data_IF_218012232462
#
_entry.id   IF_218012232462
#
_cell.length_a   1.000
_cell.length_b   1.000
_cell.length_c   1.000
_cell.angle_alpha   90.00
_cell.angle_beta   90.00
_cell.angle_gamma   90.00
#
_symmetry.space_group_name_H-M   'P 1'
#
loop_
_entity.id
_entity.type
_entity.pdbx_description
1 polymer ?
#
# COMPACT_ATOMS: atom_id res chain seq x y z
N UNK A 1 -10.72 -9.74 -11.61
CA UNK A 1 -10.97 -8.78 -10.64
C UNK A 1 -9.60 -9.63 -9.11
N UNK A 2 -8.80 -9.20 -9.04
CA UNK A 2 -8.16 -9.34 -7.66
C UNK A 2 -8.89 -9.05 -6.36
N UNK A 3 -9.04 -9.19 -5.90
CA UNK A 3 -9.59 -9.82 -4.43
C UNK A 3 -8.80 -9.61 -3.41
N UNK A 4 -7.89 -8.92 -3.76
CA UNK A 4 -6.57 -8.86 -2.52
C UNK A 4 -6.30 -7.10 -2.67
N UNK A 5 -5.97 -6.84 -1.44
CA UNK A 5 -5.28 -5.70 -1.04
C UNK A 5 -4.61 -5.91 0.20
N UNK A 6 -3.49 -5.16 0.24
CA UNK A 6 -2.83 -4.42 1.75
C UNK A 6 -3.39 -4.11 2.44
N UNK A 7 -3.70 -3.83 3.55
CA UNK A 7 -4.19 -3.56 4.80
C UNK A 7 -3.16 -2.43 5.66
N UNK A 8 -2.98 -1.28 5.63
CA UNK A 8 -2.02 -0.80 6.46
C UNK A 8 -3.11 0.54 7.85
N UNK A 9 -2.03 0.89 8.36
CA UNK A 9 -2.87 1.62 9.37
C UNK A 9 -3.56 2.98 8.62
N UNK A 10 -4.63 4.07 9.38
CA UNK A 10 -4.80 4.81 8.09
C UNK A 10 -4.13 6.25 8.37
N UNK A 11 -3.24 6.12 9.11
CA UNK A 11 -2.04 7.34 9.83
C UNK A 11 -0.90 6.53 8.13
N UNK A 12 -0.80 5.02 7.97
CA UNK A 12 0.39 4.85 7.52
C UNK A 12 0.23 4.94 5.86
N UNK A 13 -0.92 4.87 5.39
CA UNK A 13 -1.36 5.91 4.14
C UNK A 13 -1.26 7.61 4.11
N UNK A 14 -0.95 8.01 4.53
CA UNK A 14 -0.80 9.71 4.91
C UNK A 14 1.06 9.53 4.37
N UNK A 15 1.41 8.79 5.48
CA UNK A 15 2.73 9.06 5.31
C UNK A 15 2.87 8.46 4.04
N UNK A 16 3.12 7.77 3.18
CA UNK A 16 3.09 6.46 1.98
C UNK A 16 3.52 7.65 1.27
N UNK A 17 1.95 8.25 1.37
CA UNK A 17 1.44 9.72 0.42
C UNK A 17 2.82 10.63 0.37
N UNK A 18 3.00 10.86 1.45
CA UNK A 18 4.32 12.22 1.33
C UNK A 18 5.59 11.48 1.45
N UNK A 19 5.52 10.24 1.09
CA UNK A 19 7.16 9.83 1.03
C UNK A 19 7.18 9.77 -0.10
N UNK A 20 6.27 9.19 -0.86
CA UNK A 20 6.03 9.24 -2.34
C UNK A 20 5.99 10.06 -3.21
N UNK A 21 5.58 11.32 -2.62
CA UNK A 21 4.97 12.74 -3.59
C UNK A 21 3.70 12.47 -3.80
N UNK A 22 2.71 12.19 -3.43
CA UNK A 22 1.48 11.22 -4.14
C UNK A 22 0.54 11.64 -3.44
N UNK A 23 -0.77 11.06 -3.92
CA UNK A 23 -2.24 12.03 -3.09
C UNK A 23 -2.46 10.53 -2.34
N UNK A 24 -3.13 10.52 -1.00
CA UNK A 24 -3.92 9.72 -0.52
C UNK A 24 -4.43 8.39 -1.13
N UNK A 25 -5.43 9.09 -2.26
CA UNK A 25 -6.29 8.32 -2.91
C UNK A 25 -5.19 7.73 -3.79
N UNK A 26 -3.93 8.12 -4.40
CA UNK A 26 -3.07 7.11 -5.38
C UNK A 26 -2.24 6.04 -4.31
N UNK A 27 -2.22 6.70 -3.14
CA UNK A 27 -1.88 5.22 -2.01
C UNK A 27 -2.61 4.33 -2.09
N UNK A 28 -4.05 4.71 -1.76
CA UNK A 28 -4.88 3.79 -1.47
C UNK A 28 -5.46 2.66 -2.79
N UNK A 29 -5.29 3.54 -3.95
CA UNK A 29 -5.58 2.88 -5.51
C UNK A 29 -4.09 1.67 -5.30
N UNK A 30 -3.24 1.98 -4.65
CA UNK A 30 -1.74 1.15 -5.47
C UNK A 30 -2.26 0.49 -4.41
N UNK A 31 -2.22 0.01 -3.34
CA UNK A 31 -2.68 -0.83 -2.25
C UNK A 31 -3.68 -2.20 -2.42
N UNK A 32 -4.80 -1.73 -3.48
CA UNK A 32 -6.08 -2.45 -3.47
C UNK A 32 -5.89 -2.93 -5.16
N UNK A 33 -4.29 -2.88 -5.89
CA UNK A 33 -3.87 -3.15 -6.98
C UNK A 33 -5.15 -2.99 -7.93
N UNK A 34 -5.42 -1.45 -7.55
CA UNK A 34 -6.05 -0.86 -8.98
C UNK A 34 -5.28 0.18 -9.64
N UNK A 35 -4.16 0.11 -8.96
CA UNK A 35 -2.84 0.91 -10.03
C UNK A 35 -1.84 -0.40 -10.10
N UNK A 36 -1.43 -0.14 -11.19
CA UNK A 36 0.08 -1.02 -11.16
C UNK A 36 0.93 -0.62 -12.21
N UNK A 37 1.45 1.00 -11.61
CA UNK A 37 2.45 1.68 -12.46
C UNK A 37 3.88 0.89 -11.53
N UNK A 38 4.88 1.20 -11.91
CA UNK A 38 6.23 1.47 -11.42
C UNK A 38 6.11 2.16 -9.70
N UNK A 39 5.61 2.82 -9.62
CA UNK A 39 5.69 3.74 -8.25
C UNK A 39 4.16 3.31 -7.73
N UNK A 40 3.41 2.11 -8.09
CA UNK A 40 2.20 1.67 -7.20
C UNK A 40 3.12 0.56 -6.75
N UNK A 41 3.77 -0.08 -7.51
CA UNK A 41 4.77 -1.40 -7.00
C UNK A 41 5.53 -1.06 -5.94
N UNK A 42 6.28 0.09 -6.05
CA UNK A 42 7.14 0.49 -4.78
C UNK A 42 6.75 0.82 -3.56
N UNK A 43 5.10 1.63 -3.62
CA UNK A 43 4.59 1.73 -2.58
C UNK A 43 3.89 0.42 -2.35
N UNK A 44 3.47 -0.58 -2.75
CA UNK A 44 2.79 -1.69 -2.62
C UNK A 44 4.26 -2.61 -1.39
N UNK A 45 5.14 -2.67 -2.31
CA UNK A 45 6.52 -3.09 -1.24
C UNK A 45 6.97 -2.63 0.41
N UNK A 46 6.64 -1.61 0.00
CA UNK A 46 7.07 -0.38 1.06
C UNK A 46 6.20 -0.90 2.22
N UNK A 47 4.54 -0.58 1.83
CA UNK A 47 3.15 -1.35 2.53
C UNK A 47 3.83 -2.59 3.24
N UNK A 48 4.65 -3.11 2.83
CA UNK A 48 4.65 -4.67 3.28
C UNK A 48 5.52 -5.04 4.07
N UNK A 49 6.95 -3.90 3.76
CA UNK A 49 7.88 -3.85 4.85
C UNK A 49 7.40 -3.57 6.48
N UNK A 50 8.55 -4.41 7.21
CA UNK A 50 7.98 -4.79 8.66
C UNK A 50 8.33 -3.16 8.86
N UNK A 51 8.01 -2.44 9.96
CA UNK A 51 8.17 -0.75 10.20
C UNK A 51 9.78 -1.02 11.29
N UNK A 52 10.58 -1.71 11.52
CA UNK A 52 11.63 -1.97 12.02
C UNK A 52 12.49 -1.83 10.69
N UNK A 53 12.33 -1.52 9.31
CA UNK A 53 12.76 -1.71 7.94
C UNK A 53 11.93 -0.37 7.60
N UNK A 54 11.70 0.56 7.96
CA UNK A 54 11.14 1.73 7.66
C UNK A 54 9.71 1.73 6.76
N UNK A 55 9.15 0.22 7.03
CA UNK A 55 8.14 0.03 6.32
C UNK A 55 6.74 0.42 7.11
N UNK A 56 5.25 -0.05 6.53
CA UNK A 56 4.58 0.13 7.34
C UNK A 56 3.77 -1.06 8.26
N UNK A 57 4.69 -1.95 7.97
CA UNK A 57 4.05 -3.38 8.23
C UNK A 57 2.53 -3.85 8.16
N UNK A 58 2.52 -3.40 6.95
CA UNK A 58 0.85 -4.22 5.94
C UNK A 58 0.56 -5.57 5.95
N UNK A 59 -0.26 -5.93 5.48
CA UNK A 59 -0.87 -7.43 5.54
C UNK A 59 -1.70 -7.50 4.68
N UNK A 60 -1.31 -8.50 3.94
CA UNK A 60 -2.27 -8.98 2.40
C UNK A 60 -3.04 -9.64 2.76
N UNK A 61 -4.57 -8.64 2.22
CA UNK A 61 -5.79 -9.36 2.48
C UNK A 61 -6.74 -10.02 1.41
N UNK A 62 -6.38 -11.74 1.31
CA UNK A 62 -7.27 -12.30 0.36
C UNK A 62 -8.74 -12.31 0.64
N UNK A 63 -9.77 -11.94 0.09
CA UNK A 63 -11.05 -13.00 -0.31
C UNK A 63 -10.80 -14.51 -0.23
N UNK A 64 -11.56 -14.90 0.39
CA UNK A 64 -11.05 -16.83 0.25
C UNK A 64 -12.77 -17.13 0.55
N UNK A 65 -13.21 -17.48 -0.86
CA UNK A 65 -14.11 -18.10 -1.00
C UNK A 65 -14.59 -19.65 -0.76
#
# INVERSE_FOLDING_TARGET
MKDEKIFVERGEIKRLAKIFGVTDEFVYMSLRYARDSELARKIRYTALKSKADGGCGGEVWRRVK
#
